data_IF_288294424070
#
_entry.id   IF_288294424070
#
_cell.length_a   1.000
_cell.length_b   1.000
_cell.length_c   1.000
_cell.angle_alpha   90.00
_cell.angle_beta   90.00
_cell.angle_gamma   90.00
#
_symmetry.space_group_name_H-M   'P 1'
#
loop_
_entity.id
_entity.type
_entity.pdbx_description
1 polymer ?
#
# COMPACT_ATOMS: atom_id res chain seq x y z
N UNK A 1 -12.29 -26.06 8.55
CA UNK A 1 -13.32 -24.91 8.16
C UNK A 1 -12.71 -24.12 6.53
N UNK A 2 -13.50 -23.93 5.98
CA UNK A 2 -13.67 -23.70 4.42
C UNK A 2 -12.94 -22.44 4.12
N UNK A 3 -12.59 -22.75 3.13
CA UNK A 3 -11.27 -21.89 2.69
C UNK A 3 -12.53 -21.01 1.50
N UNK A 4 -12.89 -20.05 2.43
CA UNK A 4 -13.71 -19.16 1.74
C UNK A 4 -12.59 -18.05 0.82
N UNK A 5 -12.25 -18.21 -0.27
CA UNK A 5 -11.36 -17.14 -0.57
C UNK A 5 -11.53 -15.72 -0.59
N UNK A 6 -11.19 -14.93 0.15
CA UNK A 6 -11.69 -13.80 0.66
C UNK A 6 -10.97 -12.85 -0.56
N UNK A 7 -12.27 -12.56 -0.95
CA UNK A 7 -12.11 -11.89 -2.62
C UNK A 7 -12.52 -9.86 -2.29
N UNK A 8 -12.33 -9.92 -0.94
CA UNK A 8 -12.34 -8.47 -0.59
C UNK A 8 -13.91 -7.97 -0.86
N UNK A 9 -14.84 -6.81 -0.25
CA UNK A 9 -15.66 -6.64 0.25
C UNK A 9 -15.56 -5.16 -0.72
N UNK A 10 -16.15 -4.57 -1.87
CA UNK A 10 -16.35 -3.44 -2.05
C UNK A 10 -16.62 -2.51 -1.17
N UNK A 11 -16.13 -1.20 -1.11
CA UNK A 11 -16.67 -0.38 -0.05
C UNK A 11 -18.09 0.81 0.06
N UNK A 12 -18.65 0.52 0.84
CA UNK A 12 -19.75 0.78 1.47
C UNK A 12 -19.60 2.46 2.28
N UNK A 13 -19.67 3.07 1.69
CA UNK A 13 -19.60 4.70 2.35
C UNK A 13 -18.49 5.34 1.77
N UNK A 14 -17.69 5.45 3.05
CA UNK A 14 -16.70 6.42 2.80
C UNK A 14 -15.28 5.68 4.01
N UNK A 15 -15.54 5.10 5.29
CA UNK A 15 -14.45 4.23 6.02
C UNK A 15 -14.28 3.08 5.50
N UNK A 16 -12.67 2.94 5.96
CA UNK A 16 -12.31 2.12 5.20
C UNK A 16 -12.19 0.53 5.96
N UNK A 17 -12.63 -0.30 6.16
CA UNK A 17 -12.64 -1.70 7.12
C UNK A 17 -11.66 -2.68 6.60
N UNK A 18 -11.48 -3.25 7.49
CA UNK A 18 -10.79 -4.47 7.29
C UNK A 18 -11.26 -5.51 6.33
N UNK A 19 -11.05 -6.03 5.26
CA UNK A 19 -11.54 -6.80 3.98
C UNK A 19 -11.92 -5.59 3.32
N UNK A 20 -11.99 -4.54 2.80
CA UNK A 20 -12.56 -4.02 2.03
C UNK A 20 -11.27 -3.70 0.47
N UNK A 21 -11.51 -3.72 -0.36
CA UNK A 21 -11.28 -3.22 -1.53
C UNK A 21 -10.80 -1.65 -1.64
N UNK A 22 -9.75 -1.42 -1.38
CA UNK A 22 -8.71 -0.21 -1.98
C UNK A 22 -7.96 -0.19 -3.29
N UNK A 23 -8.03 1.11 -3.52
CA UNK A 23 -7.01 1.23 -4.40
C UNK A 23 -6.01 2.35 -4.15
N UNK A 24 -4.91 2.85 -4.40
CA UNK A 24 -4.32 3.74 -3.45
C UNK A 24 -3.21 4.29 -4.58
N UNK A 25 -3.58 5.57 -4.89
CA UNK A 25 -3.12 6.35 -5.62
C UNK A 25 -2.23 7.48 -4.83
N UNK A 26 -0.94 7.51 -5.74
CA UNK A 26 0.34 8.55 -5.26
C UNK A 26 -0.54 10.02 -5.68
N UNK A 27 0.02 10.47 -4.24
CA UNK A 27 -0.53 12.33 -4.50
C UNK A 27 0.48 12.88 -5.86
N UNK A 28 1.80 13.33 -5.76
CA UNK A 28 2.50 13.60 -6.40
C UNK A 28 2.66 13.26 -7.77
N UNK A 29 2.57 12.19 -8.39
CA UNK A 29 2.04 11.44 -9.62
C UNK A 29 0.96 11.66 -9.98
N UNK A 30 -0.20 11.27 -9.11
CA UNK A 30 -1.25 10.96 -9.83
C UNK A 30 -1.66 9.60 -10.00
N UNK A 31 -0.38 8.49 -10.16
CA UNK A 31 -0.56 6.87 -10.57
C UNK A 31 -1.18 6.90 -9.50
N UNK A 32 -1.72 5.20 -9.68
CA UNK A 32 -2.43 4.35 -8.93
C UNK A 32 -1.05 2.79 -8.62
N UNK A 33 -0.83 2.15 -7.10
CA UNK A 33 -0.06 1.06 -7.08
C UNK A 33 -0.88 0.36 -7.61
N UNK A 34 0.14 -0.78 -8.47
CA UNK A 34 -0.35 -1.95 -9.00
C UNK A 34 0.70 -3.15 -8.70
N UNK A 35 0.09 -4.09 -9.15
CA UNK A 35 1.69 -5.25 -9.56
C UNK A 35 0.93 -6.42 -10.55
N UNK A 36 1.56 -7.13 -11.24
CA UNK A 36 0.99 -7.95 -12.01
C UNK A 36 1.95 -9.18 -12.14
N UNK A 37 0.63 -10.12 -12.43
CA UNK A 37 1.73 -11.56 -12.52
C UNK A 37 2.90 -11.44 -13.60
N UNK A 38 3.80 -12.40 -12.66
CA UNK A 38 5.17 -12.79 -13.87
C UNK A 38 6.25 -11.56 -14.34
N UNK A 39 5.40 -10.31 -13.98
CA UNK A 39 6.41 -9.32 -13.75
C UNK A 39 7.13 -8.98 -12.45
N UNK A 40 8.69 -9.57 -12.84
CA UNK A 40 9.57 -9.63 -11.75
C UNK A 40 10.49 -8.96 -11.71
N UNK A 41 11.45 -8.77 -10.72
CA UNK A 41 12.30 -7.57 -10.55
C UNK A 41 13.58 -8.37 -11.30
N UNK A 42 14.25 -8.44 -12.19
CA UNK A 42 15.60 -9.21 -12.90
C UNK A 42 16.71 -9.00 -11.69
N UNK A 43 16.85 -8.27 -11.33
CA UNK A 43 18.08 -8.25 -9.78
C UNK A 43 17.65 -7.89 -8.15
N UNK A 44 17.91 -7.49 -7.52
CA UNK A 44 17.17 -7.55 -6.08
C UNK A 44 16.52 -8.88 -5.36
N UNK A 45 16.01 -8.93 -5.25
CA UNK A 45 15.34 -10.54 -4.40
C UNK A 45 14.66 -11.00 -5.39
N UNK A 46 14.24 -10.35 -6.79
CA UNK A 46 13.77 -11.29 -7.85
C UNK A 46 12.30 -11.54 -7.64
N UNK A 47 11.77 -10.73 -6.73
CA UNK A 47 10.45 -11.15 -6.43
C UNK A 47 9.38 -9.93 -7.02
N UNK A 48 8.01 -10.08 -7.49
CA UNK A 48 7.27 -9.54 -8.58
C UNK A 48 7.25 -8.09 -7.62
N UNK A 49 7.33 -7.47 -8.96
CA UNK A 49 7.09 -5.88 -8.65
C UNK A 49 6.05 -5.18 -8.24
N UNK A 50 6.38 -4.02 -7.34
CA UNK A 50 5.61 -2.74 -7.25
C UNK A 50 5.97 -1.74 -7.85
N UNK A 51 4.78 -1.44 -8.08
CA UNK A 51 5.41 -0.21 -8.95
C UNK A 51 3.58 1.14 -9.13
N UNK A 52 4.02 2.11 -9.57
CA UNK A 52 2.97 3.11 -9.95
C UNK A 52 2.77 3.17 -11.49
N UNK A 53 1.59 2.46 -11.78
CA UNK A 53 1.01 2.55 -13.00
C UNK A 53 0.31 3.73 -13.58
N UNK A 54 -0.80 2.93 -14.19
CA UNK A 54 -2.06 4.22 -14.55
C UNK A 54 -2.72 5.32 -13.62
N UNK A 55 -2.87 6.45 -14.28
CA UNK A 55 -3.28 7.60 -13.64
C UNK A 55 -5.29 7.33 -13.55
N UNK A 56 -5.62 6.18 -13.44
CA UNK A 56 -7.44 5.95 -13.37
C UNK A 56 -7.24 4.11 -12.70
N UNK A 57 -8.18 4.53 -11.90
CA UNK A 57 -8.00 2.83 -11.26
C UNK A 57 -8.33 1.63 -12.09
N UNK A 58 -8.07 0.67 -12.13
CA UNK A 58 -8.58 -0.94 -12.89
C UNK A 58 -8.12 -1.61 -11.91
N UNK A 59 -9.01 -2.54 -12.32
CA UNK A 59 -9.18 -3.77 -11.86
C UNK A 59 -7.48 -4.20 -10.75
N UNK A 60 -6.46 -3.97 -11.70
CA UNK A 60 -5.07 -4.14 -11.18
C UNK A 60 -4.62 -3.26 -10.53
N UNK A 61 -5.36 -2.92 -9.99
CA UNK A 61 -4.72 -1.40 -9.03
C UNK A 61 -5.54 -1.58 -7.37
N UNK A 62 -6.56 -2.69 -7.10
CA UNK A 62 -6.90 -3.04 -6.13
C UNK A 62 -6.34 -4.18 -5.08
N UNK A 63 -5.88 -3.69 -4.03
CA UNK A 63 -5.53 -4.55 -2.75
C UNK A 63 -6.79 -4.63 -1.68
N UNK A 64 -6.86 -5.75 -0.94
CA UNK A 64 -7.30 -5.81 0.00
C UNK A 64 -6.91 -5.38 1.03
N UNK A 65 -7.71 -5.10 2.11
CA UNK A 65 -7.09 -4.28 3.25
C UNK A 65 -7.27 -5.73 4.88
N UNK A 66 -5.86 -6.03 4.76
CA UNK A 66 -5.79 -7.12 5.64
C UNK A 66 -5.52 -6.70 7.32
N UNK A 67 -5.86 -7.02 8.44
CA UNK A 67 -5.38 -6.92 9.59
C UNK A 67 -3.68 -7.91 9.72
N UNK A 68 -2.99 -7.27 10.90
CA UNK A 68 -1.83 -7.90 10.99
C UNK A 68 -1.73 -9.47 11.14
N UNK A 69 -0.72 -9.97 10.76
CA UNK A 69 -0.49 -11.79 11.13
C UNK A 69 -1.05 -11.97 12.17
N UNK A 70 -2.13 -12.90 12.23
CA UNK A 70 -2.71 -13.39 13.23
C UNK A 70 -4.04 -12.65 14.17
N UNK A 71 -4.66 -11.66 13.45
CA UNK A 71 -5.07 -10.82 14.02
C UNK A 71 -6.64 -11.44 13.14
N UNK A 72 -7.73 -11.38 13.69
CA UNK A 72 -9.37 -11.80 13.01
C UNK A 72 -10.19 -10.31 13.39
N UNK A 73 -9.80 -9.48 12.58
CA UNK A 73 -10.65 -7.88 12.21
C UNK A 73 -11.42 -7.95 11.53
N UNK A 74 -11.72 -8.65 10.67
CA UNK A 74 -12.90 -8.23 9.22
C UNK A 74 -13.80 -7.64 9.44
N UNK A 75 -14.30 -6.66 8.56
CA UNK A 75 -15.41 -5.67 9.16
C UNK A 75 -15.26 -4.57 10.25
N UNK A 76 -14.20 -4.60 10.84
CA UNK A 76 -14.08 -3.97 11.73
C UNK A 76 -13.42 -2.49 10.80
N UNK A 77 -13.68 -1.03 11.10
CA UNK A 77 -13.02 0.64 10.95
C UNK A 77 -11.46 0.25 11.31
N UNK A 78 -10.44 0.68 10.20
CA UNK A 78 -9.33 0.47 9.96
C UNK A 78 -8.96 2.06 10.93
N UNK A 79 -8.17 2.21 12.14
CA UNK A 79 -8.17 3.73 12.52
C UNK A 79 -6.30 4.02 11.48
N UNK A 80 -6.26 5.15 11.60
CA UNK A 80 -4.69 5.34 12.06
C UNK A 80 -4.16 4.97 13.30
N UNK A 81 -2.62 4.36 13.23
CA UNK A 81 -1.74 3.71 13.73
C UNK A 81 -2.13 2.21 14.03
N UNK A 82 -3.30 1.70 13.22
CA UNK A 82 -3.52 0.36 13.15
C UNK A 82 -2.39 -0.02 12.48
N UNK A 83 -2.11 -1.64 12.51
CA UNK A 83 -1.08 -2.15 11.32
C UNK A 83 -1.97 -3.09 10.27
N UNK A 84 -1.65 -2.98 9.34
CA UNK A 84 -2.10 -3.67 8.12
C UNK A 84 -1.60 -4.46 7.33
N UNK A 85 -2.14 -5.07 7.13
CA UNK A 85 -1.54 -5.78 5.17
C UNK A 85 -2.41 -5.61 4.19
N UNK A 86 -1.28 -5.41 3.01
CA UNK A 86 -2.60 -4.83 1.69
C UNK A 86 -1.87 -6.37 0.62
N UNK A 87 -3.33 -6.95 0.27
CA UNK A 87 -2.94 -8.28 -0.22
C UNK A 87 -3.43 -7.74 -1.96
N UNK A 88 -2.53 -7.88 -2.90
CA UNK A 88 -3.02 -7.44 -4.35
C UNK A 88 -4.12 -8.44 -4.69
N UNK A 89 -4.97 -7.81 -4.97
CA UNK A 89 -6.30 -8.83 -5.65
C UNK A 89 -6.18 -9.49 -6.77
N UNK A 90 -5.40 -9.08 -7.91
CA UNK A 90 -5.29 -10.31 -8.79
C UNK A 90 -3.92 -11.48 -9.00
N UNK A 91 -3.49 -10.66 -8.20
CA UNK A 91 -1.87 -11.51 -7.88
C UNK A 91 -2.11 -12.46 -6.61
N UNK A 92 -2.91 -12.08 -6.17
CA UNK A 92 -2.51 -12.47 -4.28
C UNK A 92 -1.85 -12.36 -3.45
N UNK A 93 -0.67 -11.91 -3.76
CA UNK A 93 0.73 -11.23 -3.14
C UNK A 93 0.40 -10.12 -2.57
N UNK A 94 0.92 -10.36 -1.24
CA UNK A 94 0.95 -8.39 -0.34
C UNK A 94 2.14 -7.83 -0.74
N UNK A 95 1.72 -6.25 -0.12
CA UNK A 95 2.63 -5.73 -0.31
C UNK A 95 3.79 -5.52 0.32
N UNK A 96 5.02 -5.92 0.49
CA UNK A 96 5.88 -6.27 0.81
C UNK A 96 7.26 -5.56 0.81
N UNK A 97 8.22 -5.14 1.99
CA UNK A 97 9.21 -4.89 2.24
C UNK A 97 10.48 -5.38 2.76
N UNK A 98 11.86 -5.28 2.91
CA UNK A 98 12.65 -6.42 3.16
C UNK A 98 14.16 -5.25 3.22
N UNK A 99 14.40 -5.40 4.44
CA UNK A 99 16.17 -4.76 4.68
C UNK A 99 16.84 -5.15 3.73
N UNK A 100 17.78 -4.45 3.57
CA UNK A 100 19.32 -4.79 2.68
C UNK A 100 19.23 -5.06 1.43
N UNK A 101 17.97 -4.78 0.61
CA UNK A 101 17.62 -4.96 -0.68
C UNK A 101 17.23 -3.90 -1.40
N UNK A 102 18.34 -3.27 -2.09
CA UNK A 102 18.05 -2.02 -2.77
C UNK A 102 17.50 -1.98 -4.50
N UNK A 103 16.73 -1.35 -4.32
CA UNK A 103 15.46 -0.75 -5.54
C UNK A 103 16.15 -0.70 -6.80
N UNK A 104 15.82 -1.48 -8.32
CA UNK A 104 17.00 -1.32 -9.24
C UNK A 104 17.05 0.23 -10.06
N UNK A 105 16.71 1.38 -9.48
CA UNK A 105 16.37 2.51 -10.31
C UNK A 105 17.06 3.83 -9.66
N UNK A 106 16.56 3.76 -8.28
CA UNK A 106 16.70 4.74 -7.40
C UNK A 106 17.75 3.99 -5.88
N UNK A 107 17.95 2.98 -5.70
CA UNK A 107 19.21 2.71 -4.84
C UNK A 107 18.39 2.12 -3.69
N UNK A 108 17.00 2.64 -3.37
CA UNK A 108 16.27 2.77 -2.11
C UNK A 108 16.04 1.64 -1.63
N UNK A 109 15.24 1.32 -0.58
CA UNK A 109 14.64 -0.20 -0.20
C UNK A 109 13.78 -0.75 -1.12
N UNK A 110 13.51 -1.70 -1.49
CA UNK A 110 13.00 -2.73 -2.69
C UNK A 110 11.31 -2.80 -2.66
N UNK A 111 10.80 -2.66 -2.82
CA UNK A 111 8.99 -2.94 -2.46
C UNK A 111 8.68 -3.68 -3.07
N UNK A 112 8.25 -4.53 -3.06
CA UNK A 112 7.46 -6.14 -4.04
C UNK A 112 5.90 -6.38 -3.62
N UNK A 113 5.30 -6.86 -4.19
CA UNK A 113 4.37 -8.10 -3.96
C UNK A 113 5.02 -9.17 -3.88
N UNK A 114 5.35 -10.02 -2.56
CA UNK A 114 5.24 -11.20 -2.09
C UNK A 114 4.48 -12.10 -1.83
N UNK A 115 4.41 -13.73 -2.12
CA UNK A 115 3.52 -14.54 -1.19
C UNK A 115 2.30 -14.90 -1.95
N UNK A 116 1.55 -15.39 -1.53
CA UNK A 116 0.03 -15.50 -2.29
C UNK A 116 -0.49 -15.66 -0.53
N UNK A 117 -2.01 -16.79 -1.13
CA UNK A 117 -3.14 -16.81 0.00
C UNK A 117 -2.88 -17.73 1.33
N UNK A 118 -1.65 -18.21 1.19
CA UNK A 118 -0.96 -19.30 2.05
C UNK A 118 0.25 -18.45 3.17
N UNK A 119 1.32 -17.64 1.45
CA UNK A 119 2.52 -17.38 2.26
C UNK A 119 2.45 -15.86 2.60
N UNK A 120 2.59 -15.71 3.72
CA UNK A 120 2.48 -14.26 4.25
C UNK A 120 3.89 -14.02 5.54
N UNK A 121 4.36 -13.43 6.08
CA UNK A 121 5.21 -12.83 6.69
C UNK A 121 5.09 -11.27 7.43
N UNK A 122 6.20 -11.48 8.59
CA UNK A 122 6.35 -10.06 8.92
C UNK A 122 6.44 -8.79 8.24
N UNK A 123 7.19 -8.86 7.26
CA UNK A 123 7.49 -8.06 6.11
C UNK A 123 6.45 -7.48 5.30
N UNK A 124 5.44 -8.12 5.28
CA UNK A 124 3.81 -7.47 4.89
C UNK A 124 3.29 -6.39 5.62
N UNK A 125 3.59 -5.95 6.89
CA UNK A 125 2.99 -5.15 7.81
C UNK A 125 3.54 -4.20 7.48
N UNK A 126 2.12 -3.36 7.79
CA UNK A 126 2.49 -1.82 7.15
C UNK A 126 1.74 -0.88 8.56
N UNK A 127 1.60 0.04 8.81
CA UNK A 127 1.13 1.21 9.89
C UNK A 127 0.79 2.26 9.11
N UNK A 128 -0.73 2.45 9.40
CA UNK A 128 -1.50 3.58 8.53
C UNK A 128 -1.36 4.91 9.38
N UNK A 129 -0.65 5.82 8.86
CA UNK A 129 0.12 7.43 9.62
C UNK A 129 -1.13 7.94 9.23
N UNK A 130 -1.18 9.11 9.66
CA UNK A 130 -2.15 10.45 8.85
C UNK A 130 -1.20 11.46 8.41
N UNK A 131 -1.52 12.13 7.43
CA UNK A 131 -0.40 13.25 6.91
C UNK A 131 -1.27 14.12 7.32
N UNK A 132 -0.39 14.68 8.34
CA UNK A 132 -0.63 15.42 9.49
C UNK A 132 0.15 17.01 8.92
N UNK A 133 0.38 17.25 7.57
CA UNK A 133 1.84 17.89 7.75
C UNK A 133 1.04 19.14 6.59
N UNK A 134 -0.20 19.13 5.93
CA UNK A 134 -0.70 20.18 5.65
C UNK A 134 -2.07 20.57 6.24
N UNK A 135 -2.34 21.73 6.87
CA UNK A 135 -3.30 22.13 7.84
C UNK A 135 -4.69 22.17 6.77
N UNK A 136 -4.36 23.09 5.54
CA UNK A 136 -5.63 22.98 4.86
C UNK A 136 -6.47 22.06 4.34
N UNK A 137 -5.77 21.23 3.82
CA UNK A 137 -6.04 19.64 3.81
C UNK A 137 -6.80 18.69 4.76
N UNK A 138 -6.33 19.28 5.87
CA UNK A 138 -6.78 18.41 7.20
C UNK A 138 -7.59 19.59 8.27
N UNK A 139 -8.14 20.91 7.37
CA UNK A 139 -9.28 20.86 7.47
C UNK A 139 -10.78 20.92 7.21
N UNK A 140 -10.75 20.10 6.37
CA UNK A 140 -12.17 19.07 6.10
C UNK A 140 -12.23 17.96 6.70
N UNK A 141 -10.96 17.85 7.99
CA UNK A 141 -11.36 16.59 8.93
C UNK A 141 -10.99 16.91 10.34
N UNK A 142 -11.68 15.81 11.25
CA UNK A 142 -11.07 16.26 12.67
C UNK A 142 -9.93 15.60 12.35
N UNK A 143 -8.56 16.15 13.26
CA UNK A 143 -7.61 15.21 13.69
C UNK A 143 -7.34 14.08 14.80
N UNK A 144 -8.11 14.57 15.37
CA UNK A 144 -8.61 13.85 16.60
C UNK A 144 -9.80 12.64 15.66
N UNK A 145 -10.45 12.38 15.00
CA UNK A 145 -11.44 11.53 14.22
C UNK A 145 -9.69 10.40 14.30
N UNK A 146 -9.44 9.25 14.31
CA UNK A 146 -8.79 7.86 14.24
C UNK A 146 -9.18 7.54 12.64
N UNK A 147 -10.10 7.40 12.53
CA UNK A 147 -10.94 6.72 11.51
C UNK A 147 -10.36 7.12 9.98
N UNK A 148 -9.88 5.92 9.16
CA UNK A 148 -9.31 6.30 7.98
C UNK A 148 -10.38 6.05 6.76
N UNK A 149 -10.49 7.09 6.11
CA UNK A 149 -11.63 7.76 5.24
C UNK A 149 -10.93 7.65 3.34
N UNK A 150 -11.65 7.13 2.84
CA UNK A 150 -11.41 7.56 1.20
C UNK A 150 -10.94 9.02 1.05
N UNK A 151 -10.16 8.96 0.02
CA UNK A 151 -9.91 10.92 0.20
C UNK A 151 -9.04 11.15 1.07
N UNK A 152 -8.78 10.87 2.30
CA UNK A 152 -8.09 11.11 3.31
C UNK A 152 -6.75 11.06 2.99
N UNK A 153 -5.45 12.09 3.05
CA UNK A 153 -4.23 11.26 2.63
C UNK A 153 -3.70 10.77 4.29
N UNK A 154 -2.57 9.81 3.67
CA UNK A 154 -1.72 8.72 4.76
C UNK A 154 -0.99 8.90 3.98
N UNK A 155 -0.16 7.82 5.10
CA UNK A 155 1.67 7.60 4.56
C UNK A 155 1.59 5.68 5.39
N UNK A 156 1.79 5.21 4.44
CA UNK A 156 2.68 3.68 5.06
C UNK A 156 3.65 3.69 5.17
N UNK A 157 4.02 3.19 6.66
CA UNK A 157 5.16 2.56 7.47
C UNK A 157 5.24 1.12 7.33
N UNK A 158 6.25 0.71 6.45
CA UNK A 158 6.58 -0.83 6.92
C UNK A 158 7.29 -0.55 8.28
N UNK A 159 6.41 -1.98 8.74
CA UNK A 159 7.25 -2.01 10.17
C UNK A 159 8.35 -2.81 10.54
N UNK A 160 8.76 -3.23 9.78
CA UNK A 160 10.21 -4.12 10.09
C UNK A 160 11.15 -2.96 10.22
N UNK A 161 11.04 -2.22 9.16
CA UNK A 161 12.47 -1.16 8.57
C UNK A 161 12.02 0.31 8.89
N UNK A 162 11.54 0.71 9.46
CA UNK A 162 10.62 2.03 9.54
C UNK A 162 10.59 2.67 8.20
N UNK A 163 10.70 2.10 7.34
CA UNK A 163 10.73 3.11 5.81
C UNK A 163 9.28 3.77 5.58
N UNK A 164 9.02 4.64 5.01
CA UNK A 164 7.80 5.19 4.14
C UNK A 164 7.57 4.46 2.57
N UNK A 165 6.37 3.79 2.40
CA UNK A 165 5.85 3.85 1.19
C UNK A 165 6.29 4.73 0.47
N UNK A 166 6.65 4.71 -0.90
CA UNK A 166 7.37 5.95 -1.63
C UNK A 166 7.34 5.79 -3.15
N UNK A 167 6.88 6.54 -3.68
CA UNK A 167 6.89 6.91 -5.42
C UNK A 167 7.51 8.27 -5.96
N UNK A 168 7.72 8.40 -6.75
CA UNK A 168 8.73 9.48 -7.43
C UNK A 168 8.68 9.35 -9.25
N UNK A 169 9.41 10.13 -9.54
CA UNK A 169 9.20 10.11 -11.46
C UNK A 169 10.10 9.28 -12.19
N UNK A 170 10.47 8.68 -11.51
CA UNK A 170 12.09 7.69 -11.84
C UNK A 170 11.12 6.73 -12.07
N UNK A 171 10.91 6.34 -13.39
CA UNK A 171 10.80 4.95 -13.96
C UNK A 171 10.94 3.34 -14.23
N UNK A 172 10.48 2.36 -13.55
CA UNK A 172 10.76 1.47 -13.62
C UNK A 172 10.79 0.45 -14.57
N UNK A 173 9.84 0.79 -15.60
CA UNK A 173 9.23 0.82 -16.86
C UNK A 173 8.80 1.93 -17.74
N UNK A 174 8.65 1.82 -19.13
CA UNK A 174 7.95 2.83 -19.99
C UNK A 174 6.66 3.80 -19.62
N UNK A 175 5.67 2.93 -19.07
CA UNK A 175 4.85 3.44 -18.53
C UNK A 175 4.19 3.31 -16.56
N UNK A 176 5.82 3.08 -15.53
CA UNK A 176 5.60 2.56 -14.83
C UNK A 176 6.34 3.49 -13.60
N UNK A 177 6.18 4.19 -13.04
CA UNK A 177 6.43 5.01 -12.09
C UNK A 177 7.57 3.93 -11.00
N UNK A 178 8.84 3.75 -10.22
CA UNK A 178 8.97 2.76 -9.42
C UNK A 178 8.58 3.58 -7.87
N UNK A 179 8.58 2.62 -7.14
CA UNK A 179 7.88 2.30 -5.82
C UNK A 179 8.54 1.81 -4.79
N UNK A 180 8.69 2.27 -3.95
CA UNK A 180 10.11 1.90 -2.72
C UNK A 180 9.88 2.25 -1.44
N UNK A 181 10.71 1.64 -0.68
CA UNK A 181 10.74 2.04 0.72
C UNK A 181 11.79 3.21 1.21
N UNK A 182 11.90 4.33 1.59
CA UNK A 182 12.21 5.32 1.78
C UNK A 182 12.72 6.18 2.97
N UNK A 183 13.32 6.73 3.72
CA UNK A 183 13.69 7.70 4.86
C UNK A 183 12.62 7.40 6.18
N UNK A 184 12.52 8.23 6.83
CA UNK A 184 11.82 8.03 7.60
C UNK A 184 10.10 8.49 7.71
N UNK A 185 10.04 9.36 6.41
CA UNK A 185 9.49 10.63 6.50
C UNK A 185 8.72 11.91 7.59
N UNK A 186 7.54 12.24 7.16
CA UNK A 186 7.39 12.52 5.99
C UNK A 186 8.03 13.41 4.92
N UNK A 187 7.40 13.01 3.92
CA UNK A 187 8.36 13.63 2.51
C UNK A 187 6.91 13.71 1.09
N UNK A 188 6.89 14.49 0.68
CA UNK A 188 5.52 14.73 -0.04
C UNK A 188 5.25 13.42 -1.37
N UNK A 189 6.59 12.66 -1.43
CA UNK A 189 6.51 11.43 -2.40
C UNK A 189 6.09 10.20 -1.25
N UNK A 190 5.90 10.29 -0.17
CA UNK A 190 5.07 9.23 1.00
C UNK A 190 3.83 9.47 0.44
N UNK A 191 3.11 10.63 0.00
CA UNK A 191 1.89 10.67 0.63
C UNK A 191 0.59 10.16 -0.65
N UNK A 192 0.04 9.30 0.17
CA UNK A 192 -0.75 8.20 -0.77
C UNK A 192 -2.09 8.83 -0.19
N UNK A 193 -3.27 8.44 -1.01
CA UNK A 193 -4.73 8.58 -0.87
C UNK A 193 -4.97 7.03 -1.40
N UNK A 194 -6.59 6.92 -0.80
CA UNK A 194 -7.62 5.71 -0.99
C UNK A 194 -8.61 6.55 -2.04
N UNK A 195 -8.44 5.97 -3.51
CA UNK A 195 -9.16 6.64 -4.80
C UNK A 195 -9.94 5.89 -5.69
N UNK A 196 -10.69 5.83 -6.11
CA UNK A 196 -11.63 5.06 -7.18
C UNK A 196 -11.53 5.75 -8.65
#
# INVERSE_FOLDING_TARGET
MSDDQYYGASLEGNIIKYGNLIALKHNMTGRYLTSRLGDNYEGGSGQQKAFAGGWEASSETFFIVLPRFGDERTGEDVNFGDVIRLKHLETRANLHSHPDIASPVTEQQEVTCYGDDSLTDENDEWIVEQWGFDEAENEEFDVEDPTWYVGRSFILRHVATGVTLHSHEELIAEDANEVTGYGAGPDENDRWRVAF
#
